data_IF_067865844222
#
_entry.id   IF_067865844222
#
_cell.length_a   1.000
_cell.length_b   1.000
_cell.length_c   1.000
_cell.angle_alpha   90.00
_cell.angle_beta   90.00
_cell.angle_gamma   90.00
#
_symmetry.space_group_name_H-M   'P 1'
#
loop_
_entity.id
_entity.type
_entity.pdbx_description
1 polymer ?
#
# COMPACT_ATOMS: atom_id res chain seq x y z
N UNK A 1 41.02 -9.83 32.09
CA UNK A 1 40.20 -10.67 31.73
C UNK A 1 38.92 -9.55 31.18
N UNK A 2 38.88 -8.92 29.91
CA UNK A 2 38.00 -8.14 29.57
C UNK A 2 36.93 -8.60 28.40
N UNK A 3 35.38 -8.73 29.53
CA UNK A 3 34.40 -9.88 28.45
C UNK A 3 34.08 -8.32 27.24
N UNK A 4 34.27 -9.13 26.13
CA UNK A 4 33.72 -8.35 25.22
C UNK A 4 32.76 -8.86 24.56
N UNK A 5 31.35 -8.11 25.02
CA UNK A 5 29.99 -8.50 24.81
C UNK A 5 30.13 -8.02 23.25
N UNK A 6 30.04 -8.69 22.57
CA UNK A 6 30.02 -8.99 21.04
C UNK A 6 28.22 -9.00 20.95
N UNK A 7 27.79 -7.94 21.04
CA UNK A 7 26.12 -8.83 21.06
C UNK A 7 25.73 -7.93 19.75
N UNK A 8 25.43 -9.24 18.61
CA UNK A 8 25.12 -9.37 17.60
C UNK A 8 23.29 -8.65 17.52
N UNK A 9 23.23 -7.70 17.42
CA UNK A 9 21.91 -6.93 17.31
C UNK A 9 21.44 -7.82 15.61
N UNK A 10 20.63 -9.01 15.40
CA UNK A 10 19.77 -9.37 14.72
C UNK A 10 18.61 -8.74 14.83
N UNK A 11 18.05 -8.74 13.58
CA UNK A 11 16.71 -8.25 13.51
C UNK A 11 15.93 -9.67 13.64
N UNK A 12 14.93 -9.83 14.44
CA UNK A 12 14.68 -10.98 15.32
C UNK A 12 12.78 -11.02 15.00
N UNK A 13 12.33 -11.99 13.90
CA UNK A 13 10.86 -12.00 14.51
C UNK A 13 9.92 -12.17 15.68
N UNK A 14 9.51 -11.39 16.03
CA UNK A 14 8.44 -11.93 17.37
C UNK A 14 6.85 -11.90 17.26
N UNK A 15 6.68 -13.63 17.73
CA UNK A 15 5.29 -12.98 18.35
C UNK A 15 4.54 -12.07 18.10
N UNK A 16 3.57 -11.19 17.88
CA UNK A 16 2.26 -10.59 18.26
C UNK A 16 1.49 -11.57 19.39
N UNK A 17 1.90 -10.52 20.79
CA UNK A 17 0.88 -11.14 22.09
C UNK A 17 0.18 -10.08 22.69
N UNK A 18 -1.45 -10.82 23.02
CA UNK A 18 -1.81 -9.67 23.71
C UNK A 18 -1.51 -9.67 25.72
N UNK A 19 -1.31 -8.40 26.50
CA UNK A 19 -1.51 -8.46 27.70
C UNK A 19 -1.68 -9.93 28.47
N UNK A 20 -3.10 -10.93 28.28
CA UNK A 20 -2.39 -11.96 28.46
C UNK A 20 -1.24 -13.32 27.97
N UNK A 21 -0.21 -12.75 27.61
CA UNK A 21 0.14 -13.30 26.40
C UNK A 21 -0.21 -14.58 25.97
N UNK A 22 -1.11 -14.14 25.33
CA UNK A 22 -1.72 -15.29 24.17
C UNK A 22 -1.37 -14.81 22.58
N UNK A 23 -1.41 -15.16 21.99
CA UNK A 23 -0.65 -14.93 20.45
C UNK A 23 -1.87 -14.66 19.81
N UNK A 24 -1.60 -13.47 18.81
CA UNK A 24 -2.52 -12.66 18.38
C UNK A 24 -1.83 -13.38 16.57
N UNK A 25 -3.14 -13.77 15.93
CA UNK A 25 -2.76 -13.90 14.46
C UNK A 25 -3.53 -13.14 13.24
N UNK A 26 -3.41 -12.31 12.59
CA UNK A 26 -3.82 -11.16 11.98
C UNK A 26 -4.24 -12.49 10.22
N UNK A 27 -5.62 -12.42 10.16
CA UNK A 27 -5.64 -13.44 9.22
C UNK A 27 -6.47 -14.88 9.40
N UNK A 28 -6.95 -15.37 8.40
CA UNK A 28 -7.63 -16.19 8.73
C UNK A 28 -7.16 -17.54 7.49
N UNK A 29 -7.31 -18.87 8.02
CA UNK A 29 -6.17 -20.24 6.75
C UNK A 29 -7.41 -20.31 5.61
N UNK A 30 -8.69 -19.32 5.43
CA UNK A 30 -9.22 -19.10 4.24
C UNK A 30 -8.83 -18.36 3.32
N UNK A 31 -8.09 -17.30 3.89
CA UNK A 31 -7.80 -16.21 2.86
C UNK A 31 -6.83 -16.19 2.22
N UNK A 32 -6.85 -16.08 0.90
CA UNK A 32 -5.67 -15.71 -0.23
C UNK A 32 -5.38 -14.32 0.16
N UNK A 33 -3.92 -14.23 0.66
CA UNK A 33 -2.71 -13.27 0.61
C UNK A 33 -1.82 -13.10 -0.14
N UNK A 34 -2.08 -13.57 -1.58
CA UNK A 34 -1.18 -13.35 -2.82
C UNK A 34 -1.24 -11.71 -3.19
N UNK A 35 0.29 -11.16 -2.68
CA UNK A 35 0.00 -9.66 -3.24
C UNK A 35 -0.52 -9.11 -2.09
N UNK A 36 -0.48 -9.19 -0.77
CA UNK A 36 -1.19 -8.86 0.46
C UNK A 36 -0.95 -7.55 0.56
N UNK A 37 -1.40 -6.28 0.49
CA UNK A 37 -0.74 -4.77 0.55
C UNK A 37 -1.52 -4.60 2.19
N UNK A 38 -0.40 -3.55 3.27
CA UNK A 38 -0.87 -3.34 4.47
C UNK A 38 -0.54 -1.97 4.43
N UNK A 39 -1.05 -0.99 5.21
CA UNK A 39 -0.61 0.62 5.63
C UNK A 39 -1.23 0.90 7.06
N UNK A 40 -0.50 1.29 7.52
CA UNK A 40 -0.55 1.71 9.23
C UNK A 40 -1.23 3.21 8.73
N UNK A 41 -2.49 3.43 9.38
CA UNK A 41 -2.90 5.11 9.57
C UNK A 41 -3.94 4.92 10.73
N UNK A 42 -4.82 5.46 10.59
CA UNK A 42 -6.03 6.41 11.29
C UNK A 42 -5.45 7.74 12.40
N UNK A 43 -6.20 8.26 12.79
CA UNK A 43 -5.86 9.53 13.57
C UNK A 43 -4.39 8.89 14.38
N UNK A 44 -4.51 8.01 15.05
CA UNK A 44 -3.10 8.13 16.14
C UNK A 44 -2.43 6.94 15.66
N UNK A 45 -2.27 6.29 14.39
CA UNK A 45 -1.44 5.96 13.53
C UNK A 45 -1.30 4.43 14.52
N UNK A 46 -2.75 3.72 14.75
CA UNK A 46 -3.26 2.99 15.65
C UNK A 46 -4.35 1.47 14.44
N UNK A 47 -4.11 1.87 13.17
CA UNK A 47 -5.23 1.08 12.81
C UNK A 47 -4.27 0.54 11.35
N UNK A 48 -4.49 -0.79 11.19
CA UNK A 48 -3.41 -1.51 10.30
C UNK A 48 -4.82 -1.60 9.38
N UNK A 49 -4.90 -1.62 7.68
CA UNK A 49 -5.30 -1.37 6.97
C UNK A 49 -5.16 -2.61 6.41
N UNK A 50 -5.37 -3.51 5.59
CA UNK A 50 -5.07 -4.87 4.91
C UNK A 50 -6.24 -5.01 3.80
N UNK A 51 -5.13 -5.10 2.72
CA UNK A 51 -5.81 -5.54 1.36
C UNK A 51 -5.51 -6.66 0.93
N UNK A 52 -6.22 -7.45 0.49
CA UNK A 52 -6.34 -8.71 -0.38
C UNK A 52 -6.85 -9.01 -1.30
N UNK A 53 -6.44 -10.12 -2.25
CA UNK A 53 -7.26 -11.01 -3.30
C UNK A 53 -8.52 -10.58 -3.17
N UNK A 54 -9.40 -11.11 -2.66
CA UNK A 54 -10.67 -10.93 -2.81
C UNK A 54 -11.64 -10.04 -2.68
N UNK A 55 -10.65 -8.63 -2.74
CA UNK A 55 -11.66 -6.90 -3.36
C UNK A 55 -11.83 -6.56 -1.51
N UNK A 56 -10.73 -7.17 -0.40
CA UNK A 56 -11.37 -6.94 0.48
C UNK A 56 -10.58 -6.14 1.58
N UNK A 57 -10.93 -4.91 2.07
CA UNK A 57 -10.22 -4.38 2.95
C UNK A 57 -10.58 -4.96 4.66
N UNK A 58 -9.43 -5.37 5.26
CA UNK A 58 -10.00 -5.50 6.66
C UNK A 58 -8.98 -4.33 7.69
N UNK A 59 -9.46 -4.33 8.72
CA UNK A 59 -9.22 -3.14 9.54
C UNK A 59 -9.08 -3.59 10.79
N UNK A 60 -8.14 -3.73 11.38
CA UNK A 60 -7.34 -3.81 12.80
C UNK A 60 -7.03 -2.86 13.74
N UNK A 61 -7.29 -2.71 14.66
CA UNK A 61 -6.17 -2.32 15.79
C UNK A 61 -5.14 -2.51 16.30
N UNK A 62 -4.14 -1.87 16.04
CA UNK A 62 -2.27 -2.32 16.36
C UNK A 62 -2.59 -1.96 18.23
N UNK A 63 -3.58 -0.57 18.53
CA UNK A 63 -3.13 -0.92 20.29
C UNK A 63 -4.02 -1.66 20.78
N UNK A 64 -5.07 -2.13 20.54
CA UNK A 64 -5.90 -3.13 21.52
C UNK A 64 -5.79 -4.69 21.25
N UNK A 65 -4.98 -5.28 19.61
CA UNK A 65 -5.03 -5.86 18.92
C UNK A 65 -6.18 -6.89 18.84
N UNK A 66 -7.36 -6.22 18.55
CA UNK A 66 -8.54 -6.53 17.81
C UNK A 66 -8.59 -6.49 16.35
N UNK A 67 -9.51 -7.36 16.02
CA UNK A 67 -9.93 -6.70 14.46
C UNK A 67 -11.36 -6.33 14.93
N UNK A 68 -11.93 -5.33 14.14
CA UNK A 68 -12.44 -4.14 14.06
C UNK A 68 -13.67 -3.64 12.78
N UNK A 69 -13.37 -4.23 11.47
CA UNK A 69 -13.90 -4.12 10.40
C UNK A 69 -13.62 -4.92 9.13
N UNK A 70 -14.52 -5.23 8.40
CA UNK A 70 -14.11 -5.62 6.83
C UNK A 70 -14.94 -4.88 5.93
N UNK A 71 -14.55 -4.39 5.03
CA UNK A 71 -15.11 -3.69 3.68
C UNK A 71 -15.02 -4.50 2.59
N UNK A 72 -15.80 -4.94 1.48
CA UNK A 72 -15.54 -5.47 0.01
C UNK A 72 -15.56 -4.19 -0.86
N UNK A 73 -14.79 -4.23 -1.64
CA UNK A 73 -14.43 -2.75 -2.18
C UNK A 73 -15.28 -3.03 -3.62
N UNK A 74 -16.03 -1.57 -4.01
CA UNK A 74 -17.03 -2.16 -5.17
C UNK A 74 -16.20 -2.22 -6.79
N UNK A 75 -15.69 -3.48 -6.74
CA UNK A 75 -14.91 -3.20 -8.27
C UNK A 75 -15.19 -4.21 -8.50
N UNK A 76 -15.35 -4.59 -9.93
CA UNK A 76 -15.93 -6.03 -10.71
C UNK A 76 -15.11 -7.01 -10.89
N UNK A 77 -13.58 -6.88 -10.72
CA UNK A 77 -12.96 -8.23 -11.09
C UNK A 77 -12.24 -8.10 -9.49
N UNK A 78 -11.38 -9.73 -9.12
CA UNK A 78 -10.59 -9.88 -8.14
C UNK A 78 -9.34 -9.36 -8.92
N UNK A 79 -8.37 -8.65 -7.61
CA UNK A 79 -7.44 -8.24 -7.88
C UNK A 79 -6.23 -8.51 -7.16
N UNK A 80 -5.07 -8.87 -7.87
CA UNK A 80 -3.75 -8.81 -6.95
C UNK A 80 -2.48 -7.90 -7.24
N UNK A 81 -1.55 -8.21 -6.51
CA UNK A 81 -0.40 -7.06 -6.40
C UNK A 81 -1.02 -5.43 -7.14
N UNK A 82 -1.79 -5.26 -6.22
CA UNK A 82 -2.41 -3.91 -6.46
C UNK A 82 -1.21 -2.70 -5.83
N UNK A 83 -1.57 -1.23 -6.42
CA UNK A 83 -1.13 -0.39 -5.38
C UNK A 83 -1.92 -0.27 -4.48
N UNK A 84 -1.65 -0.37 -2.78
CA UNK A 84 -2.21 0.39 -2.18
C UNK A 84 -1.52 1.57 -1.50
N UNK A 85 -1.78 2.53 -1.07
CA UNK A 85 -1.18 3.32 -0.56
C UNK A 85 -2.14 4.15 0.89
N UNK A 86 -1.39 5.04 1.57
CA UNK A 86 -2.03 6.08 2.17
C UNK A 86 -1.46 7.29 1.52
N UNK A 87 -3.09 8.49 1.78
CA UNK A 87 -2.62 9.44 1.21
C UNK A 87 -1.79 10.48 2.33
N UNK A 88 -0.29 10.34 2.34
CA UNK A 88 0.86 10.39 3.38
C UNK A 88 1.05 12.60 3.58
N UNK A 89 0.40 12.78 2.93
CA UNK A 89 0.29 14.73 3.43
C UNK A 89 -0.45 15.06 4.09
N UNK A 90 -0.04 14.72 5.76
CA UNK A 90 -0.46 15.70 6.78
C UNK A 90 -1.98 15.68 7.60
N UNK A 91 -2.50 15.16 6.92
CA UNK A 91 -3.85 15.99 6.32
C UNK A 91 -5.26 14.31 7.17
N UNK A 92 -5.25 13.91 8.21
CA UNK A 92 -6.40 13.63 8.28
C UNK A 92 -7.00 14.70 8.26
N UNK A 93 -8.21 14.84 7.21
CA UNK A 93 -9.23 15.57 6.84
C UNK A 93 -9.84 15.77 7.95
N UNK A 94 -9.52 16.45 9.08
CA UNK A 94 -10.51 17.18 9.35
C UNK A 94 -11.41 18.09 9.03
N UNK A 95 -12.24 17.35 8.49
CA UNK A 95 -13.36 18.55 7.90
C UNK A 95 -14.09 19.74 8.66
N UNK A 96 -14.61 20.31 7.96
CA UNK A 96 -15.20 21.00 9.07
C UNK A 96 -16.15 21.17 9.94
N UNK A 97 -16.50 19.43 10.35
CA UNK A 97 -16.89 18.92 10.67
C UNK A 97 -16.51 17.90 12.01
N UNK A 98 -15.26 18.39 12.24
CA UNK A 98 -14.13 17.39 13.08
C UNK A 98 -14.38 15.97 12.78
N UNK A 99 -14.66 15.54 11.50
CA UNK A 99 -14.13 14.00 11.80
C UNK A 99 -13.10 13.54 11.31
N UNK A 100 -12.75 12.23 11.84
CA UNK A 100 -11.42 11.65 11.55
C UNK A 100 -11.43 10.75 10.22
N UNK A 101 -10.97 11.34 9.17
CA UNK A 101 -10.78 10.62 7.94
C UNK A 101 -9.35 10.33 7.37
N UNK A 102 -9.62 9.07 7.44
CA UNK A 102 -8.25 8.57 6.56
C UNK A 102 -8.28 8.30 5.05
N UNK A 103 -7.60 8.84 4.49
CA UNK A 103 -7.38 8.83 2.70
C UNK A 103 -6.26 7.87 2.41
N UNK A 104 -6.99 6.93 0.99
CA UNK A 104 -6.52 5.72 0.68
C UNK A 104 -6.62 5.57 -0.75
N UNK A 105 -5.31 5.41 -1.22
CA UNK A 105 -5.00 5.26 -2.57
C UNK A 105 -5.24 3.61 -2.89
N UNK A 106 -5.92 3.25 -4.40
CA UNK A 106 -6.07 1.83 -4.66
C UNK A 106 -5.90 1.94 -6.26
N UNK A 107 -4.82 1.37 -6.67
CA UNK A 107 -4.48 1.26 -7.90
C UNK A 107 -4.00 0.33 -8.59
N UNK A 108 -4.71 -0.49 -9.48
CA UNK A 108 -4.66 -1.93 -10.29
C UNK A 108 -5.22 -2.10 -11.55
N UNK A 109 -4.44 -2.55 -12.78
CA UNK A 109 -5.39 -2.51 -14.02
C UNK A 109 -6.23 -1.14 -13.74
N UNK A 110 -7.42 -1.60 -14.54
CA UNK A 110 -8.14 -0.74 -14.90
C UNK A 110 -9.10 0.13 -13.65
N UNK A 111 -8.54 -0.24 -12.28
CA UNK A 111 -9.51 0.74 -10.92
C UNK A 111 -8.11 1.35 -10.37
N UNK A 112 -8.94 2.48 -10.05
CA UNK A 112 -8.18 3.44 -9.56
C UNK A 112 -9.21 3.63 -8.77
N UNK A 113 -9.41 3.98 -7.12
CA UNK A 113 -10.09 3.70 -6.24
C UNK A 113 -9.55 5.15 -5.11
N UNK A 114 -10.25 5.86 -4.62
CA UNK A 114 -9.82 7.23 -3.49
C UNK A 114 -10.63 6.36 -2.62
N UNK A 115 -10.05 6.07 -1.10
CA UNK A 115 -11.07 5.55 -0.35
C UNK A 115 -10.89 6.12 0.98
N UNK A 116 -12.12 6.76 1.60
CA UNK A 116 -11.92 7.05 3.10
C UNK A 116 -12.60 6.39 3.94
N UNK A 117 -11.92 6.43 4.94
CA UNK A 117 -12.27 5.45 6.12
C UNK A 117 -12.04 6.85 7.48
N UNK A 118 -13.93 6.88 7.74
CA UNK A 118 -14.41 7.42 8.99
C UNK A 118 -13.68 6.52 10.13
N UNK A 119 -12.75 6.88 10.81
CA UNK A 119 -12.59 6.75 12.00
C UNK A 119 -13.98 6.26 13.12
N UNK A 120 -15.13 7.39 13.36
CA UNK A 120 -15.65 7.22 14.30
C UNK A 120 -16.79 6.77 14.33
N UNK A 121 -17.19 6.87 13.11
CA UNK A 121 -17.99 6.05 12.50
C UNK A 121 -18.20 4.52 12.00
N UNK A 122 -16.84 4.14 11.73
CA UNK A 122 -15.99 2.77 11.09
C UNK A 122 -16.56 2.18 9.89
N UNK A 123 -17.01 3.77 9.17
CA UNK A 123 -17.24 3.36 8.13
C UNK A 123 -16.71 3.70 6.57
N UNK A 124 -16.45 2.88 5.40
CA UNK A 124 -15.75 3.76 4.51
C UNK A 124 -16.95 4.27 3.17
N UNK A 125 -16.10 5.15 2.30
CA UNK A 125 -16.40 5.88 1.29
C UNK A 125 -15.54 5.72 0.25
N UNK A 126 -16.09 5.32 -1.33
CA UNK A 126 -15.62 5.09 -2.39
C UNK A 126 -15.92 6.14 -3.55
N UNK A 127 -14.77 6.41 -4.37
CA UNK A 127 -14.41 7.27 -5.03
C UNK A 127 -13.46 6.79 -6.41
N UNK A 128 -14.43 6.57 -7.41
CA UNK A 128 -13.34 5.88 -8.78
C UNK A 128 -12.44 7.25 -8.97
N UNK A 129 -11.17 7.08 -9.13
CA UNK A 129 -10.06 8.15 -9.97
C UNK A 129 -9.85 7.31 -11.31
N UNK A 130 -9.38 8.12 -11.96
CA UNK A 130 -9.44 7.92 -13.51
C UNK A 130 -7.95 7.34 -13.75
N UNK A 131 -8.41 6.06 -14.63
CA UNK A 131 -7.03 5.44 -15.07
C UNK A 131 -6.81 5.67 -16.04
N UNK A 132 -5.18 5.93 -16.60
CA UNK A 132 -5.08 5.98 -18.06
C UNK A 132 -4.56 5.09 -19.00
N UNK A 133 -5.04 4.98 -20.04
CA UNK A 133 -4.55 3.76 -20.98
C UNK A 133 -3.46 3.13 -20.88
N UNK A 134 -2.77 4.08 -20.84
CA UNK A 134 -1.16 3.31 -20.23
C UNK A 134 -0.93 2.31 -19.39
N UNK A 135 -1.15 2.31 -18.40
CA UNK A 135 -1.55 1.90 -16.95
C UNK A 135 -2.58 1.33 -16.97
N UNK A 136 -3.88 1.26 -17.40
CA UNK A 136 -4.92 0.24 -17.64
C UNK A 136 -4.65 -1.50 -17.98
N UNK A 137 -3.64 -1.67 -18.69
CA UNK A 137 -3.46 -3.20 -18.69
C UNK A 137 -2.00 -3.80 -17.63
N UNK A 138 -1.32 -2.97 -17.16
CA UNK A 138 -0.76 -3.40 -16.30
C UNK A 138 -1.04 -3.41 -14.58
N UNK A 139 -0.36 -4.02 -13.66
CA UNK A 139 -0.42 -3.75 -12.47
C UNK A 139 1.14 -4.89 -12.24
N UNK A 140 1.19 -4.76 -10.56
CA UNK A 140 1.98 -4.91 -9.57
C UNK A 140 3.53 -4.15 -10.04
N UNK A 141 3.08 -2.68 -10.09
CA UNK A 141 3.85 -1.55 -9.54
C UNK A 141 4.45 -1.53 -8.60
N UNK A 142 5.56 -1.06 -8.16
CA UNK A 142 5.95 -0.35 -7.14
C UNK A 142 5.36 1.21 -6.84
N UNK A 143 4.96 2.07 -6.05
CA UNK A 143 4.11 2.66 -5.56
C UNK A 143 4.46 3.43 -4.70
N UNK A 144 4.68 5.17 -4.70
CA UNK A 144 4.25 6.12 -3.76
C UNK A 144 3.64 7.29 -3.81
N UNK A 145 3.06 7.60 -3.10
CA UNK A 145 2.67 9.03 -2.86
C UNK A 145 3.86 10.28 -2.26
N UNK A 146 3.95 11.28 -2.67
CA UNK A 146 4.54 12.19 -2.37
C UNK A 146 4.32 13.66 -3.28
N UNK A 147 4.10 15.10 -2.08
CA UNK A 147 3.95 16.05 -3.12
C UNK A 147 2.69 16.37 -3.71
N UNK A 148 1.39 15.86 -3.72
CA UNK A 148 -0.04 15.42 -4.68
C UNK A 148 0.73 14.42 -5.31
N UNK A 149 2.12 13.77 -5.59
CA UNK A 149 1.54 13.08 -7.25
C UNK A 149 1.81 11.45 -6.54
N UNK A 150 1.36 10.58 -7.45
CA UNK A 150 1.40 9.16 -7.14
C UNK A 150 2.31 8.69 -8.22
N UNK A 151 3.30 7.83 -7.76
CA UNK A 151 4.11 7.38 -8.44
C UNK A 151 4.64 5.89 -8.60
N UNK A 152 4.57 5.46 -10.09
CA UNK A 152 4.75 4.18 -10.10
C UNK A 152 5.87 3.66 -10.82
N UNK A 153 6.19 2.41 -10.39
CA UNK A 153 7.44 2.02 -10.80
C UNK A 153 7.24 0.83 -11.08
N UNK A 154 7.89 0.27 -12.42
CA UNK A 154 7.66 -0.95 -13.19
C UNK A 154 6.01 -1.17 -13.61
N UNK A 155 6.53 -2.83 -13.27
CA UNK A 155 4.76 -3.31 -13.31
C UNK A 155 5.12 -4.24 -14.43
N UNK A 156 4.07 -5.47 -14.47
CA UNK A 156 4.04 -6.48 -15.45
C UNK A 156 2.51 -5.97 -16.49
N UNK A 157 2.55 -6.18 -17.92
CA UNK A 157 1.49 -6.04 -18.82
C UNK A 157 0.95 -7.29 -18.93
N UNK A 158 -0.24 -7.31 -20.14
CA UNK A 158 -0.86 -8.76 -20.56
C UNK A 158 0.14 -9.90 -20.96
N UNK A 159 1.39 -9.15 -21.21
CA UNK A 159 2.15 -10.42 -21.87
C UNK A 159 3.19 -10.54 -20.80
N UNK A 160 2.83 -10.41 -19.57
CA UNK A 160 3.45 -11.36 -18.35
C UNK A 160 5.30 -10.90 -18.23
N UNK A 161 5.75 -9.59 -19.12
CA UNK A 161 7.17 -8.75 -19.31
C UNK A 161 7.19 -7.47 -18.23
N UNK A 162 8.14 -8.14 -17.23
CA UNK A 162 8.49 -6.96 -16.46
C UNK A 162 8.75 -5.06 -17.35
N UNK A 163 8.80 -4.33 -16.89
CA UNK A 163 8.51 -3.31 -17.07
C UNK A 163 9.49 -2.09 -16.64
N UNK A 164 10.68 -1.65 -17.55
CA UNK A 164 11.20 -0.44 -16.54
C UNK A 164 10.94 1.21 -16.67
N UNK A 165 9.14 1.18 -17.38
CA UNK A 165 8.48 2.39 -17.28
C UNK A 165 8.35 3.07 -15.60
N UNK A 166 8.52 4.04 -16.16
CA UNK A 166 7.55 5.09 -14.87
C UNK A 166 6.43 6.01 -15.11
N UNK A 167 5.56 5.78 -14.43
CA UNK A 167 4.35 6.67 -14.58
C UNK A 167 3.92 8.02 -13.55
N UNK A 168 3.39 8.61 -13.59
CA UNK A 168 2.88 9.47 -12.78
C UNK A 168 1.10 10.00 -12.50
N UNK A 169 0.97 10.42 -11.58
CA UNK A 169 -0.54 10.95 -11.55
C UNK A 169 -0.54 12.47 -10.46
N UNK A 170 -0.67 13.00 -11.27
CA UNK A 170 -1.29 14.63 -10.59
C UNK A 170 -2.14 14.66 -9.75
N UNK A 171 -2.63 14.72 -8.36
CA UNK A 171 -3.92 15.11 -8.05
C UNK A 171 -3.95 16.65 -8.24
N UNK A 172 -3.04 17.55 -8.37
CA UNK A 172 -3.27 18.71 -8.50
C UNK A 172 -3.91 19.14 -9.91
N UNK A 173 -3.28 18.69 -11.00
CA UNK A 173 -4.04 18.90 -12.20
C UNK A 173 -4.58 17.64 -12.77
N UNK A 174 -5.28 16.95 -12.08
CA UNK A 174 -5.89 15.73 -11.88
C UNK A 174 -5.67 14.77 -13.05
N UNK A 175 -4.33 14.62 -13.38
CA UNK A 175 -3.82 14.09 -14.98
C UNK A 175 -2.85 13.26 -14.81
N UNK A 176 -2.62 11.96 -15.53
CA UNK A 176 -1.50 11.48 -16.05
C UNK A 176 -0.65 11.91 -16.76
N UNK A 177 0.88 11.43 -16.25
CA UNK A 177 2.30 11.78 -17.19
C UNK A 177 2.93 10.37 -17.30
N UNK A 178 3.71 10.62 -18.35
CA UNK A 178 5.00 9.30 -17.97
C UNK A 178 5.92 9.91 -17.66
N UNK A 179 6.64 9.42 -17.07
CA UNK A 179 8.60 10.38 -16.90
C UNK A 179 8.84 9.79 -17.70
N UNK A 180 9.50 10.88 -17.71
CA UNK A 180 10.56 10.95 -19.08
C UNK A 180 12.11 9.87 -19.09
N UNK A 181 12.16 9.81 -17.48
CA UNK A 181 13.43 8.70 -16.81
C UNK A 181 12.49 7.86 -16.89
N UNK A 182 13.41 6.43 -17.22
CA UNK A 182 13.16 4.66 -16.99
C UNK A 182 13.86 4.20 -15.97
N UNK A 183 13.77 3.43 -15.02
CA UNK A 183 14.10 2.62 -14.30
C UNK A 183 15.74 1.97 -15.08
N UNK A 184 16.66 1.87 -14.37
CA UNK A 184 17.72 1.40 -15.33
C UNK A 184 17.47 -0.60 -15.76
N UNK A 185 16.36 -0.81 -15.00
CA UNK A 185 15.95 -1.96 -14.72
C UNK A 185 14.68 -2.18 -14.86
N UNK A 186 14.53 -3.67 -16.05
CA UNK A 186 12.83 -3.77 -15.88
C UNK A 186 12.41 -4.90 -14.54
N UNK A 187 11.53 -4.17 -13.80
CA UNK A 187 10.90 -5.11 -12.75
C UNK A 187 9.53 -5.01 -12.66
N UNK A 188 8.90 -6.30 -12.08
CA UNK A 188 7.87 -6.09 -11.38
C UNK A 188 7.78 -7.04 -10.06
N UNK A 189 6.54 -6.58 -9.45
CA UNK A 189 6.50 -7.31 -7.92
C UNK A 189 7.23 -6.42 -6.67
N UNK A 190 8.08 -5.48 -6.54
CA UNK A 190 8.88 -4.50 -6.13
C UNK A 190 8.17 -3.75 -5.00
N UNK A 191 8.44 -3.19 -3.69
CA UNK A 191 8.55 -1.55 -3.29
C UNK A 191 9.23 -1.19 -3.42
N UNK A 192 8.51 0.29 -3.51
CA UNK A 192 8.88 1.31 -3.29
C UNK A 192 8.70 2.31 -1.93
N UNK A 193 9.36 3.06 -1.33
CA UNK A 193 9.33 4.20 -0.34
C UNK A 193 10.28 5.36 -0.55
N UNK A 194 9.37 5.96 0.44
CA UNK A 194 10.65 7.47 0.26
C UNK A 194 10.98 7.05 2.13
N UNK A 195 12.62 8.37 1.65
CA UNK A 195 13.24 8.08 2.67
C UNK A 195 12.58 9.51 3.58
N UNK A 196 13.31 9.40 4.66
CA UNK A 196 12.79 10.23 6.22
C UNK A 196 12.40 11.82 5.32
N UNK A 197 12.91 12.47 4.48
CA UNK A 197 12.91 13.91 4.40
C UNK A 197 12.01 14.15 2.89
N UNK A 198 11.41 12.30 2.39
CA UNK A 198 10.80 12.48 1.18
C UNK A 198 11.63 13.24 0.00
N UNK A 199 13.00 12.96 -0.42
CA UNK A 199 14.00 13.42 -1.38
C UNK A 199 14.20 12.07 -2.12
N UNK A 200 14.27 11.30 -1.30
CA UNK A 200 14.83 10.11 -2.76
C UNK A 200 13.74 8.83 -2.22
N UNK A 201 13.28 8.35 -3.48
CA UNK A 201 12.45 6.96 -3.33
C UNK A 201 13.35 6.16 -3.47
N UNK A 202 13.41 4.80 -2.64
CA UNK A 202 14.36 3.75 -2.52
C UNK A 202 13.12 2.52 -3.47
N UNK A 203 13.16 1.52 -3.92
CA UNK A 203 12.59 0.75 -4.91
C UNK A 203 13.13 -0.72 -4.51
N UNK A 204 12.78 -1.12 -4.29
CA UNK A 204 13.59 -2.50 -3.38
C UNK A 204 12.69 -4.13 -3.62
N UNK A 205 13.63 -4.68 -3.98
CA UNK A 205 13.41 -6.26 -4.12
C UNK A 205 12.71 -6.12 -5.96
N UNK A 206 11.36 -6.75 -6.09
CA UNK A 206 10.83 -6.89 -7.68
C UNK A 206 11.99 -8.50 -8.37
N UNK A 207 10.95 -8.59 -9.25
CA UNK A 207 11.31 -9.71 -10.18
C UNK A 207 11.56 -9.29 -11.31
N UNK A 208 12.64 -9.44 -12.49
CA UNK A 208 13.40 -8.72 -13.30
C UNK A 208 13.06 -9.77 -14.78
N UNK A 209 12.26 -11.01 -14.28
CA UNK A 209 12.07 -12.02 -15.67
C UNK A 209 13.01 -12.84 -15.72
N UNK A 210 14.29 -13.32 -15.10
CA UNK A 210 15.52 -14.01 -15.37
C UNK A 210 15.33 -14.93 -13.86
N UNK A 211 15.64 -16.03 -14.08
CA UNK A 211 15.23 -17.02 -13.49
C UNK A 211 17.08 -17.35 -13.10
N UNK A 212 17.18 -16.72 -12.55
CA UNK A 212 18.68 -16.91 -11.51
C UNK A 212 19.08 -18.50 -11.17
#
# INVERSE_FOLDING_TARGET
KTIKITRTLCNQWMLIANKQKKQIFIGRSEDDYLGVGAIIGGSENHLLFINYREKNIDVFNLKTLQYMNKVILPIGSVMKYHCFIAKTEHDVTITDTNQRIWEMLLFSQNTGLSIEYDEDSNTFRFRNVRVCTSIKQCYSYGCVYVNHLLLFFGGEGTNGKASDRVYKYSFLDKQWMNFEQTLPISLNECTAILNEDHTFVHILGGYDGNTT
#
